data_IF_319061970473
#
_entry.id   IF_319061970473
#
_cell.length_a   1.000
_cell.length_b   1.000
_cell.length_c   1.000
_cell.angle_alpha   90.00
_cell.angle_beta   90.00
_cell.angle_gamma   90.00
#
_symmetry.space_group_name_H-M   'P 1'
#
loop_
_entity.id
_entity.type
_entity.pdbx_description
1 polymer ?
#
# COMPACT_ATOMS: atom_id res chain seq x y z
N UNK A 1 5.70 -10.40 -15.48
CA UNK A 1 5.92 -9.21 -14.68
C UNK A 1 7.74 -9.25 -14.64
N UNK A 2 8.21 -10.21 -14.34
CA UNK A 2 9.18 -10.47 -13.84
C UNK A 2 10.26 -10.39 -15.38
N UNK A 3 9.76 -10.98 -16.31
CA UNK A 3 10.84 -11.39 -17.41
C UNK A 3 10.40 -10.31 -18.37
N UNK A 4 11.60 -9.59 -19.11
CA UNK A 4 11.57 -8.40 -19.73
C UNK A 4 11.30 -8.77 -21.51
N UNK A 5 12.13 -10.24 -21.37
CA UNK A 5 11.77 -10.57 -22.53
C UNK A 5 10.87 -11.02 -23.52
N UNK A 6 9.88 -11.33 -22.11
CA UNK A 6 8.68 -12.19 -22.78
C UNK A 6 7.50 -10.96 -23.59
N UNK A 7 6.92 -11.29 -24.40
CA UNK A 7 5.69 -10.99 -24.92
C UNK A 7 4.46 -11.47 -24.45
N UNK A 8 3.94 -10.27 -24.01
CA UNK A 8 2.99 -10.36 -22.98
C UNK A 8 1.42 -11.10 -23.66
N UNK A 9 1.34 -10.81 -24.72
CA UNK A 9 0.29 -11.42 -25.83
C UNK A 9 0.36 -12.39 -26.28
N UNK A 10 0.90 -13.48 -25.51
CA UNK A 10 0.74 -15.04 -25.22
C UNK A 10 -0.16 -15.53 -24.27
N UNK A 11 -0.35 -14.20 -23.38
CA UNK A 11 -1.16 -14.76 -21.91
C UNK A 11 -3.25 -15.17 -22.46
N UNK A 12 -2.98 -14.23 -23.65
CA UNK A 12 -4.40 -14.54 -24.23
C UNK A 12 -4.74 -15.71 -24.78
N UNK A 13 -3.84 -16.31 -25.15
CA UNK A 13 -4.04 -17.90 -25.46
C UNK A 13 -3.14 -19.17 -24.62
N UNK A 14 -2.60 -18.29 -23.46
CA UNK A 14 -1.25 -19.36 -22.80
C UNK A 14 -2.75 -20.10 -21.59
N UNK A 15 -3.29 -19.10 -21.16
CA UNK A 15 -4.37 -19.67 -20.11
C UNK A 15 -5.23 -20.56 -20.13
N UNK A 16 -5.69 -21.75 -19.09
CA UNK A 16 -6.15 -22.68 -18.97
C UNK A 16 -7.81 -22.50 -19.73
N UNK A 17 -8.08 -21.51 -19.74
CA UNK A 17 -9.27 -21.08 -20.47
C UNK A 17 -9.40 -21.12 -21.59
N UNK A 18 -8.74 -20.33 -21.97
CA UNK A 18 -8.30 -19.44 -23.68
C UNK A 18 -8.00 -20.72 -24.29
N UNK A 19 -6.85 -21.60 -23.73
CA UNK A 19 -6.13 -22.95 -24.36
C UNK A 19 -6.59 -23.88 -24.30
N UNK A 20 -7.94 -24.59 -23.40
CA UNK A 20 -8.91 -25.58 -23.46
C UNK A 20 -9.89 -25.35 -23.62
N UNK A 21 -10.64 -24.41 -24.05
CA UNK A 21 -12.17 -23.76 -23.86
C UNK A 21 -12.53 -24.06 -22.17
N UNK A 22 -11.92 -24.26 -21.70
CA UNK A 22 -12.39 -24.45 -19.81
C UNK A 22 -13.03 -22.80 -19.60
N UNK A 23 -13.85 -23.33 -18.59
CA UNK A 23 -15.31 -22.12 -18.66
C UNK A 23 -14.14 -21.33 -17.23
N UNK A 24 -14.22 -19.99 -17.24
CA UNK A 24 -14.11 -19.36 -15.81
C UNK A 24 -14.45 -20.00 -14.65
N UNK A 25 -16.02 -20.17 -14.54
CA UNK A 25 -16.26 -20.86 -13.55
C UNK A 25 -15.77 -21.54 -13.02
N UNK A 26 -14.48 -22.48 -13.43
CA UNK A 26 -13.88 -23.86 -13.02
C UNK A 26 -12.54 -23.57 -12.33
N UNK A 27 -12.20 -21.98 -12.64
CA UNK A 27 -10.97 -21.65 -12.21
C UNK A 27 -10.71 -20.62 -11.47
N UNK A 28 -9.68 -20.16 -10.78
CA UNK A 28 -9.31 -19.76 -9.75
C UNK A 28 -8.32 -19.49 -10.51
N UNK A 29 -7.74 -17.39 -10.32
CA UNK A 29 -6.66 -17.31 -11.11
C UNK A 29 -6.05 -16.14 -9.86
N UNK A 30 -4.76 -16.81 -9.41
CA UNK A 30 -3.69 -15.80 -8.40
C UNK A 30 -2.37 -15.36 -9.32
N UNK A 31 -1.72 -13.84 -8.72
CA UNK A 31 -0.59 -13.92 -8.79
C UNK A 31 0.54 -14.71 -7.84
N UNK A 32 0.26 -14.24 -6.71
CA UNK A 32 1.37 -14.70 -5.68
C UNK A 32 0.22 -15.61 -4.62
N UNK A 33 1.20 -16.68 -3.83
CA UNK A 33 0.14 -18.04 -2.69
C UNK A 33 1.37 -17.64 -1.75
N UNK A 34 0.91 -18.10 -0.90
CA UNK A 34 1.42 -18.85 0.35
C UNK A 34 2.83 -20.43 -0.02
N UNK A 35 2.37 -20.68 -0.99
CA UNK A 35 3.19 -21.85 -1.25
C UNK A 35 4.51 -21.58 -1.94
N UNK A 36 5.47 -22.58 -2.07
CA UNK A 36 6.57 -22.39 -2.33
C UNK A 36 6.59 -23.33 -4.12
N UNK A 37 6.59 -22.35 -5.17
CA UNK A 37 6.33 -22.97 -6.31
C UNK A 37 7.50 -24.54 -6.77
N UNK A 38 8.51 -24.01 -6.43
CA UNK A 38 9.98 -24.83 -5.99
C UNK A 38 10.78 -24.98 -4.16
N UNK A 39 12.19 -25.61 -5.03
CA UNK A 39 12.48 -25.83 -3.55
C UNK A 39 12.83 -24.78 -3.32
N UNK A 40 13.11 -23.21 -3.88
CA UNK A 40 13.38 -22.14 -3.51
C UNK A 40 13.22 -21.41 -2.52
N UNK A 41 11.72 -21.51 -2.69
CA UNK A 41 10.33 -20.60 -1.65
C UNK A 41 10.45 -19.91 -2.04
N UNK A 42 10.21 -18.45 -2.01
CA UNK A 42 9.46 -17.17 -2.63
C UNK A 42 10.81 -16.39 -3.53
N UNK A 43 11.26 -17.51 -3.95
CA UNK A 43 12.02 -17.32 -4.98
C UNK A 43 11.38 -17.30 -6.41
N UNK A 44 10.45 -17.65 -6.24
CA UNK A 44 9.09 -17.78 -7.29
C UNK A 44 8.02 -16.78 -7.40
N UNK A 45 8.19 -15.93 -6.47
CA UNK A 45 7.00 -14.73 -6.47
C UNK A 45 7.00 -13.80 -7.78
N UNK A 46 6.06 -13.57 -7.84
CA UNK A 46 6.27 -12.39 -9.02
C UNK A 46 6.55 -11.11 -7.97
N UNK A 47 7.83 -10.70 -8.06
CA UNK A 47 7.92 -9.39 -7.56
C UNK A 47 8.18 -8.13 -7.91
N UNK A 48 8.44 -7.92 -9.51
CA UNK A 48 8.54 -6.71 -10.13
C UNK A 48 6.93 -6.34 -10.52
N UNK A 49 6.69 -5.52 -9.97
CA UNK A 49 5.12 -4.86 -10.33
C UNK A 49 3.47 -5.69 -10.63
N UNK A 50 3.46 -6.90 -9.33
CA UNK A 50 2.28 -7.71 -9.40
C UNK A 50 1.01 -6.75 -9.36
N UNK A 51 0.98 -6.00 -9.29
CA UNK A 51 0.17 -4.98 -9.59
C UNK A 51 -0.36 -5.26 -11.22
N UNK A 52 0.35 -5.40 -11.95
CA UNK A 52 -0.05 -5.58 -13.82
C UNK A 52 -0.68 -6.87 -13.66
N UNK A 53 -0.52 -7.40 -13.11
CA UNK A 53 -0.95 -8.75 -13.02
C UNK A 53 -2.55 -8.84 -12.66
N UNK A 54 -2.26 -8.44 -11.14
CA UNK A 54 -3.70 -8.02 -10.48
C UNK A 54 -4.34 -7.25 -11.51
N UNK A 55 -4.21 -6.23 -12.21
CA UNK A 55 -4.98 -5.75 -13.40
C UNK A 55 -5.42 -6.92 -14.03
N UNK A 56 -4.94 -7.29 -14.73
CA UNK A 56 -5.45 -8.42 -15.81
C UNK A 56 -6.63 -9.73 -14.99
N UNK A 57 -6.46 -9.76 -13.86
CA UNK A 57 -7.11 -11.23 -13.51
C UNK A 57 -8.33 -10.34 -12.88
N UNK A 58 -8.81 -9.03 -12.49
CA UNK A 58 -9.93 -8.46 -11.44
C UNK A 58 -10.04 -7.64 -12.71
N UNK A 59 -9.57 -7.45 -13.90
CA UNK A 59 -10.39 -6.34 -15.20
C UNK A 59 -10.73 -7.54 -16.40
N UNK A 60 -10.42 -8.91 -16.27
CA UNK A 60 -10.93 -9.76 -16.85
C UNK A 60 -11.95 -11.21 -16.49
N UNK A 61 -13.16 -11.17 -16.30
CA UNK A 61 -14.35 -12.23 -15.79
C UNK A 61 -14.25 -13.54 -16.49
N UNK A 62 -13.60 -14.00 -17.51
CA UNK A 62 -13.97 -14.67 -18.25
C UNK A 62 -12.85 -15.59 -17.77
N UNK A 63 -11.81 -15.36 -17.09
CA UNK A 63 -10.36 -16.09 -17.10
C UNK A 63 -10.40 -16.70 -15.47
N UNK A 64 -11.74 -16.52 -14.49
CA UNK A 64 -12.00 -17.14 -13.76
C UNK A 64 -12.36 -16.23 -12.29
N UNK A 65 -12.33 -16.71 -11.07
CA UNK A 65 -12.33 -16.43 -10.07
C UNK A 65 -11.21 -15.36 -9.38
N UNK A 66 -10.47 -14.40 -9.33
CA UNK A 66 -9.45 -13.57 -8.81
C UNK A 66 -9.27 -14.26 -7.29
N UNK A 67 -7.93 -14.23 -6.76
CA UNK A 67 -7.69 -14.04 -5.48
C UNK A 67 -6.68 -13.16 -5.46
N UNK A 68 -6.49 -12.29 -4.62
CA UNK A 68 -5.53 -11.50 -3.94
C UNK A 68 -4.62 -12.05 -2.62
N UNK A 69 -3.79 -11.95 -3.04
CA UNK A 69 -2.56 -12.30 -1.93
C UNK A 69 -2.50 -11.46 -0.94
N UNK A 70 -2.58 -11.79 0.43
CA UNK A 70 -2.62 -11.19 2.06
C UNK A 70 -1.87 -10.10 1.88
N UNK A 71 -0.30 -10.88 2.01
CA UNK A 71 0.77 -10.18 1.67
C UNK A 71 1.09 -9.20 0.83
N UNK A 72 0.27 -9.06 -0.33
CA UNK A 72 0.62 -7.95 -1.68
C UNK A 72 -0.64 -6.78 -1.15
N UNK A 73 -1.88 -7.07 -0.33
CA UNK A 73 -2.74 -6.32 -0.25
C UNK A 73 -2.42 -5.32 1.50
N UNK A 74 -1.56 -6.51 2.36
CA UNK A 74 -1.67 -5.64 3.60
C UNK A 74 0.20 -5.43 3.97
N UNK A 75 0.82 -5.81 2.83
CA UNK A 75 2.12 -5.87 3.28
C UNK A 75 2.77 -7.25 4.09
N UNK A 76 4.25 -7.61 3.62
CA UNK A 76 4.51 -8.69 3.85
C UNK A 76 5.02 -8.03 5.82
N UNK A 77 4.92 -9.06 6.38
CA UNK A 77 5.84 -9.15 7.84
C UNK A 77 7.10 -8.76 8.23
N UNK A 78 7.18 -8.36 8.87
CA UNK A 78 8.32 -7.56 9.39
C UNK A 78 9.29 -8.54 9.75
N UNK A 79 10.98 -8.94 9.59
CA UNK A 79 11.72 -10.09 10.11
C UNK A 79 12.12 -9.61 11.91
N UNK A 80 10.93 -10.07 12.89
CA UNK A 80 11.27 -10.17 13.96
C UNK A 80 10.81 -10.57 14.85
N UNK A 81 11.73 -11.95 15.14
CA UNK A 81 11.39 -13.33 16.03
C UNK A 81 9.98 -13.68 15.68
N UNK A 82 9.55 -13.73 14.74
CA UNK A 82 8.59 -15.01 14.71
C UNK A 82 9.28 -16.03 13.50
N UNK A 83 8.20 -17.12 13.49
CA UNK A 83 8.04 -18.06 12.58
C UNK A 83 8.39 -18.10 11.15
N UNK A 84 8.66 -17.18 10.29
CA UNK A 84 8.97 -16.95 9.13
C UNK A 84 10.16 -16.12 8.37
N UNK A 85 11.10 -16.52 8.58
CA UNK A 85 12.13 -15.52 8.34
C UNK A 85 12.52 -15.56 6.96
N UNK A 86 11.60 -16.34 6.27
CA UNK A 86 11.99 -16.14 4.39
C UNK A 86 10.77 -15.15 3.76
N UNK A 87 10.20 -14.47 4.63
CA UNK A 87 9.12 -13.42 3.96
C UNK A 87 10.34 -12.49 3.17
N UNK A 88 9.74 -12.15 1.34
CA UNK A 88 10.66 -10.77 1.50
C UNK A 88 10.28 -9.10 2.07
N UNK A 89 11.05 -8.71 2.09
CA UNK A 89 11.10 -7.32 2.95
C UNK A 89 11.63 -6.35 1.69
N UNK A 90 10.83 -5.12 2.21
CA UNK A 90 10.75 -4.06 1.27
C UNK A 90 9.87 -4.59 -0.26
N UNK A 91 9.17 -5.23 -0.39
CA UNK A 91 7.81 -5.17 -1.29
C UNK A 91 7.12 -4.40 -1.18
N UNK A 92 6.48 -3.44 -1.90
CA UNK A 92 5.48 -2.54 -1.71
C UNK A 92 3.99 -3.35 -1.20
N UNK A 93 3.29 -2.28 -1.00
CA UNK A 93 1.94 -2.84 -0.50
C UNK A 93 0.74 -2.22 -1.80
N UNK A 94 0.17 -2.90 -2.10
CA UNK A 94 -0.98 -2.37 -3.22
C UNK A 94 -2.41 -2.33 -2.82
N UNK A 95 -2.58 -2.32 -2.01
CA UNK A 95 -3.98 -2.23 -1.16
C UNK A 95 -4.82 -1.16 -1.96
N UNK A 96 -4.48 0.04 -1.77
CA UNK A 96 -5.19 1.17 -2.66
C UNK A 96 -5.43 0.82 -4.25
N UNK A 97 -4.46 0.15 -4.99
CA UNK A 97 -4.75 -0.34 -6.90
C UNK A 97 -5.32 -1.57 -6.85
N UNK A 98 -5.66 -2.42 -5.40
CA UNK A 98 -6.36 -3.52 -5.40
C UNK A 98 -7.62 -3.51 -5.33
N UNK A 99 -8.10 -2.35 -4.13
CA UNK A 99 -9.57 -1.62 -3.80
C UNK A 99 -9.80 -1.28 -5.35
N UNK A 100 -9.03 -0.21 -5.75
CA UNK A 100 -9.87 0.03 -7.56
C UNK A 100 -10.55 -0.98 -7.96
N UNK A 101 -9.30 -1.57 -8.46
CA UNK A 101 -9.60 -2.67 -9.37
C UNK A 101 -10.99 -3.53 -8.43
N UNK A 102 -10.96 -3.85 -7.62
CA UNK A 102 -12.21 -4.59 -6.99
C UNK A 102 -13.30 -4.05 -7.65
N UNK A 103 -13.25 -2.56 -6.98
CA UNK A 103 -14.39 -1.81 -7.19
C UNK A 103 -15.25 -1.69 -9.02
N UNK A 104 -13.49 -1.63 -9.86
CA UNK A 104 -13.79 -1.72 -11.42
C UNK A 104 -14.64 -3.56 -11.42
N UNK A 105 -14.09 -4.53 -10.95
CA UNK A 105 -14.66 -5.79 -10.98
C UNK A 105 -16.05 -5.73 -10.81
N UNK A 106 -16.12 -4.93 -9.59
CA UNK A 106 -17.99 -5.09 -8.87
C UNK A 106 -18.59 -4.28 -9.56
N UNK A 107 -18.01 -2.91 -10.13
CA UNK A 107 -19.65 -2.47 -10.87
C UNK A 107 -19.42 -2.37 -12.74
N UNK A 108 -18.29 -2.82 -12.77
CA UNK A 108 -18.25 -2.61 -14.65
C UNK A 108 -17.85 -4.19 -15.15
N UNK A 109 -17.81 -4.85 -14.91
CA UNK A 109 -17.00 -6.27 -15.41
C UNK A 109 -17.62 -7.67 -14.85
N UNK A 110 -18.20 -7.28 -13.88
CA UNK A 110 -18.89 -8.73 -13.24
C UNK A 110 -20.21 -9.11 -13.36
N UNK A 111 -20.28 -10.05 -14.52
CA UNK A 111 -21.63 -9.93 -15.02
C UNK A 111 -20.89 -9.89 -16.82
N UNK A 112 -20.34 -9.57 -17.08
CA UNK A 112 -20.22 -9.51 -18.48
C UNK A 112 -19.47 -10.58 -19.32
N UNK A 113 -20.34 -11.03 -20.56
CA UNK A 113 -20.75 -12.23 -21.37
C UNK A 113 -19.58 -12.25 -21.60
N UNK A 114 -18.69 -11.72 -22.04
CA UNK A 114 -17.18 -11.74 -23.07
C UNK A 114 -16.10 -10.81 -22.88
N UNK A 115 -15.04 -11.14 -23.46
CA UNK A 115 -13.60 -10.38 -23.93
C UNK A 115 -13.57 -10.51 -24.88
N UNK A 116 -12.94 -9.11 -26.30
CA UNK A 116 -12.40 -9.26 -27.23
C UNK A 116 -10.44 -8.89 -26.50
N UNK A 117 -10.35 -9.92 -26.80
CA UNK A 117 -8.34 -9.43 -26.95
C UNK A 117 -8.07 -8.30 -28.18
N UNK A 118 -8.17 -7.25 -27.70
CA UNK A 118 -7.89 -6.48 -28.93
C UNK A 118 -6.03 -6.38 -29.93
N UNK A 119 -5.41 -6.43 -29.17
CA UNK A 119 -4.05 -6.67 -29.49
C UNK A 119 -3.83 -8.08 -29.86
N UNK A 120 -4.21 -9.50 -29.52
CA UNK A 120 -3.89 -10.71 -29.99
C UNK A 120 -3.25 -10.76 -30.82
N UNK A 121 -1.90 -11.96 -30.88
CA UNK A 121 -1.87 -12.69 -32.47
C UNK A 121 -3.08 -12.41 -33.81
N UNK A 122 -2.79 -12.17 -35.15
CA UNK A 122 -3.28 -12.02 -35.95
C UNK A 122 -5.13 -11.87 -35.57
N UNK A 123 -4.83 -10.44 -34.77
CA UNK A 123 -6.28 -9.67 -34.80
C UNK A 123 -6.34 -8.72 -35.62
N UNK A 124 -8.03 -8.68 -35.84
CA UNK A 124 -8.78 -7.96 -37.41
C UNK A 124 -7.94 -6.83 -36.80
N UNK A 125 -8.08 -5.97 -35.37
CA UNK A 125 -7.85 -4.90 -35.30
C UNK A 125 -6.60 -3.72 -35.85
N UNK A 126 -6.39 -2.85 -36.62
CA UNK A 126 -5.59 -1.85 -36.46
C UNK A 126 -4.83 -1.47 -35.50
N UNK A 127 -3.73 -1.35 -35.38
CA UNK A 127 -3.09 -0.27 -34.26
C UNK A 127 -1.66 0.30 -34.51
N UNK A 128 -1.77 1.86 -34.33
CA UNK A 128 -0.15 2.42 -34.74
C UNK A 128 0.25 3.18 -33.48
N UNK A 129 1.40 2.02 -33.14
CA UNK A 129 2.30 2.38 -31.83
C UNK A 129 3.18 3.83 -32.37
N UNK A 130 2.65 5.01 -31.70
CA UNK A 130 3.33 5.77 -31.33
C UNK A 130 4.77 5.69 -30.75
N UNK A 131 4.23 5.12 -29.37
CA UNK A 131 6.06 4.59 -28.26
C UNK A 131 5.21 3.51 -27.80
N UNK A 132 6.37 2.61 -27.64
CA UNK A 132 5.95 1.47 -26.83
C UNK A 132 6.12 0.51 -27.75
N UNK A 133 5.51 -0.64 -27.52
CA UNK A 133 5.53 -2.01 -28.11
C UNK A 133 4.58 -2.66 -27.79
N UNK A 134 3.68 -3.21 -29.04
CA UNK A 134 2.65 -4.54 -29.06
C UNK A 134 2.89 -5.61 -27.80
N UNK A 135 4.10 -6.07 -28.46
CA UNK A 135 4.63 -6.87 -27.01
C UNK A 135 4.87 -6.80 -25.55
N UNK A 136 4.54 -5.49 -25.26
CA UNK A 136 4.71 -4.86 -23.90
C UNK A 136 3.16 -4.28 -23.33
N UNK A 137 2.36 -4.52 -23.95
CA UNK A 137 1.23 -3.85 -23.73
C UNK A 137 0.06 -5.23 -24.21
N UNK A 138 -0.94 -4.77 -23.20
CA UNK A 138 -2.23 -5.99 -23.25
C UNK A 138 -3.47 -5.22 -23.58
N UNK A 139 -4.01 -5.07 -24.24
CA UNK A 139 -5.17 -4.41 -24.87
C UNK A 139 -6.29 -5.08 -25.04
N UNK A 140 -7.79 -5.26 -24.52
CA UNK A 140 -8.81 -5.18 -24.48
C UNK A 140 -9.90 -4.85 -24.00
N UNK A 141 -10.87 -5.68 -24.55
CA UNK A 141 -12.67 -4.83 -24.43
C UNK A 141 -13.26 -6.20 -24.04
N UNK A 142 -13.85 -5.28 -22.76
CA UNK A 142 -15.20 -6.32 -22.07
C UNK A 142 -16.40 -6.04 -22.07
N UNK A 143 -17.20 -6.94 -23.00
CA UNK A 143 -18.48 -6.39 -23.44
C UNK A 143 -19.42 -6.41 -22.08
N UNK A 144 -20.34 -5.15 -22.72
CA UNK A 144 -21.02 -4.41 -22.09
C UNK A 144 -22.61 -5.36 -21.15
N UNK A 145 -22.82 -5.30 -19.97
CA UNK A 145 -24.39 -6.40 -19.64
C UNK A 145 -25.02 -5.35 -18.84
N UNK A 146 -26.07 -5.97 -18.67
CA UNK A 146 -27.47 -5.06 -18.05
C UNK A 146 -26.95 -4.51 -16.63
N UNK A 147 -26.41 -5.58 -15.88
CA UNK A 147 -26.03 -4.52 -14.44
C UNK A 147 -25.37 -3.82 -14.69
N UNK A 148 -24.20 -3.01 -16.27
CA UNK A 148 -23.09 -1.98 -16.14
C UNK A 148 -24.46 -0.87 -16.83
N UNK A 149 -24.90 -1.22 -17.13
CA UNK A 149 -26.05 0.15 -18.41
C UNK A 149 -25.47 -0.70 -19.72
N UNK A 150 -25.04 -1.67 -19.77
CA UNK A 150 -24.62 -2.31 -21.38
C UNK A 150 -23.48 -1.71 -21.63
N UNK A 151 -22.18 -0.65 -20.61
CA UNK A 151 -21.45 -0.05 -21.08
C UNK A 151 -20.21 -1.00 -21.80
N UNK A 152 -20.02 -0.24 -22.25
CA UNK A 152 -18.53 -1.41 -22.87
C UNK A 152 -17.31 -0.88 -22.24
N UNK A 153 -16.54 -1.92 -21.59
CA UNK A 153 -15.10 -1.27 -20.78
C UNK A 153 -13.96 -1.67 -21.95
N UNK A 154 -13.00 -0.74 -22.22
CA UNK A 154 -11.82 -0.92 -22.42
C UNK A 154 -10.46 -1.02 -21.71
N UNK A 155 -9.81 -1.51 -21.82
CA UNK A 155 -8.14 -1.97 -20.67
C UNK A 155 -6.85 -2.19 -21.42
N UNK A 156 -6.38 -0.89 -20.98
CA UNK A 156 -5.00 -1.54 -21.24
C UNK A 156 -3.96 -1.39 -20.19
N UNK A 157 -3.28 -2.33 -20.70
CA UNK A 157 -1.98 -2.74 -19.09
C UNK A 157 -0.38 -2.56 -19.72
N UNK A 158 0.63 -1.43 -19.58
CA UNK A 158 1.59 -1.30 -20.23
C UNK A 158 2.73 -2.00 -18.87
N UNK A 159 3.44 -2.97 -19.19
CA UNK A 159 4.50 -4.30 -18.81
C UNK A 159 5.77 -3.59 -19.24
N UNK A 160 5.99 -2.32 -20.35
CA UNK A 160 7.10 -1.87 -20.81
C UNK A 160 7.51 -0.77 -19.68
N UNK A 161 8.86 0.00 -20.34
CA UNK A 161 9.90 0.74 -19.59
C UNK A 161 9.67 1.97 -19.81
N UNK A 162 8.77 1.76 -21.31
CA UNK A 162 8.34 3.30 -21.77
C UNK A 162 6.82 3.43 -21.63
N UNK A 163 6.45 4.80 -22.00
CA UNK A 163 5.12 5.26 -22.14
C UNK A 163 4.73 4.48 -23.10
N UNK A 164 3.09 3.69 -22.79
CA UNK A 164 2.26 2.97 -24.23
C UNK A 164 1.60 4.49 -24.42
N UNK A 165 1.90 4.98 -25.97
CA UNK A 165 1.20 5.36 -26.76
C UNK A 165 0.68 4.74 -27.58
N UNK A 166 -0.94 4.44 -28.31
CA UNK A 166 -1.05 3.29 -29.31
C UNK A 166 -2.71 4.82 -29.59
N UNK A 167 -2.58 4.61 -31.00
CA UNK A 167 -4.37 4.59 -31.77
C UNK A 167 -4.76 3.26 -31.99
N UNK A 168 -5.85 2.45 -31.38
CA UNK A 168 -5.77 1.25 -31.75
C UNK A 168 -7.31 1.06 -32.00
N UNK A 169 -7.66 0.44 -33.27
CA UNK A 169 -9.68 0.21 -33.40
C UNK A 169 -9.94 -0.98 -32.41
N UNK A 170 -11.19 -0.59 -31.99
CA UNK A 170 -11.93 -1.22 -31.03
C UNK A 170 -13.04 -2.18 -31.94
N UNK A 171 -13.21 -3.23 -31.21
CA UNK A 171 -14.66 -4.09 -31.16
C UNK A 171 -15.81 -2.98 -31.58
N UNK A 172 -16.74 -2.31 -32.50
CA UNK A 172 -17.52 -1.66 -32.34
C UNK A 172 -18.98 -2.26 -32.12
N UNK A 173 -19.11 -3.42 -32.69
CA UNK A 173 -20.18 -4.19 -31.91
C UNK A 173 -21.47 -4.08 -33.32
N UNK A 174 -20.91 -4.26 -34.36
CA UNK A 174 -21.15 -3.84 -35.77
C UNK A 174 -21.89 -2.50 -35.81
N UNK A 175 -21.48 -1.37 -34.65
CA UNK A 175 -21.62 0.14 -35.07
C UNK A 175 -22.36 0.25 -33.70
N UNK A 176 -22.86 -0.42 -32.93
CA UNK A 176 -23.47 -0.24 -32.01
C UNK A 176 -22.66 1.36 -31.11
N UNK A 177 -21.27 1.06 -30.91
CA UNK A 177 -20.41 1.82 -30.99
C UNK A 177 -20.26 3.19 -31.43
N UNK A 178 -20.86 4.08 -31.64
CA UNK A 178 -21.08 5.11 -32.90
C UNK A 178 -19.75 5.93 -32.37
N UNK A 179 -18.65 6.32 -33.37
CA UNK A 179 -17.93 7.53 -33.52
C UNK A 179 -18.09 8.61 -32.79
N UNK A 180 -17.65 9.33 -31.78
CA UNK A 180 -18.02 10.38 -30.80
C UNK A 180 -18.34 9.82 -29.56
N UNK A 181 -18.29 8.75 -29.51
CA UNK A 181 -18.63 8.02 -28.42
C UNK A 181 -16.99 8.01 -27.13
N UNK A 182 -17.44 8.58 -26.50
CA UNK A 182 -16.69 8.93 -24.62
C UNK A 182 -16.55 7.92 -24.28
N UNK A 183 -15.22 7.83 -23.73
CA UNK A 183 -14.50 6.20 -22.53
C UNK A 183 -14.22 7.07 -21.34
N UNK A 184 -14.86 7.14 -20.34
CA UNK A 184 -14.22 7.69 -18.83
C UNK A 184 -13.45 6.83 -18.11
N UNK A 185 -12.16 7.39 -18.51
CA UNK A 185 -11.12 6.92 -16.96
C UNK A 185 -11.44 6.85 -15.75
N UNK A 186 -11.79 5.34 -15.36
CA UNK A 186 -12.51 5.14 -13.88
C UNK A 186 -11.27 4.79 -12.93
N UNK A 187 -9.85 4.50 -13.53
CA UNK A 187 -8.65 4.74 -12.39
C UNK A 187 -8.17 5.83 -12.31
N UNK A 188 -7.76 7.12 -13.24
CA UNK A 188 -7.49 7.80 -13.41
C UNK A 188 -5.93 7.90 -13.48
N UNK A 189 -5.42 6.41 -14.41
CA UNK A 189 -3.82 6.42 -14.50
C UNK A 189 -3.65 7.07 -15.87
N UNK A 190 -4.82 7.07 -16.43
CA UNK A 190 -4.28 8.00 -18.09
C UNK A 190 -4.07 9.29 -17.67
N UNK A 191 -3.08 9.85 -18.95
CA UNK A 191 -3.06 11.78 -18.89
C UNK A 191 -4.26 12.19 -19.38
N UNK A 192 -5.37 11.35 -19.64
CA UNK A 192 -6.43 12.10 -20.48
C UNK A 192 -7.45 11.41 -19.13
N UNK A 193 -8.39 12.77 -19.28
CA UNK A 193 -9.67 12.07 -17.86
C UNK A 193 -10.59 10.64 -18.95
N UNK A 194 -10.66 11.18 -20.00
CA UNK A 194 -11.27 10.27 -21.28
C UNK A 194 -10.49 9.53 -22.49
N UNK A 195 -11.49 8.88 -23.22
CA UNK A 195 -11.21 8.77 -24.86
C UNK A 195 -12.23 8.90 -25.27
N UNK A 196 -12.25 9.31 -26.15
CA UNK A 196 -13.28 9.82 -27.60
C UNK A 196 -12.86 8.55 -29.10
N UNK A 197 -13.84 7.73 -29.39
CA UNK A 197 -14.11 6.42 -30.68
C UNK A 197 -14.06 7.57 -31.93
N UNK A 198 -12.87 7.77 -32.46
CA UNK A 198 -12.33 8.47 -33.81
C UNK A 198 -13.43 7.92 -35.10
N UNK A 199 -13.86 8.54 -36.13
CA UNK A 199 -14.21 8.38 -37.18
C UNK A 199 -13.46 6.94 -38.16
N UNK A 200 -12.72 6.39 -37.80
CA UNK A 200 -11.48 5.46 -38.21
C UNK A 200 -12.10 4.05 -37.11
N UNK A 201 -13.17 4.07 -36.41
CA UNK A 201 -13.19 3.79 -35.08
C UNK A 201 -11.45 2.92 -33.76
N UNK A 202 -11.10 3.59 -34.13
CA UNK A 202 -9.63 3.98 -33.02
C UNK A 202 -9.88 5.22 -32.12
N UNK A 203 -9.76 4.54 -30.65
CA UNK A 203 -9.24 5.13 -29.27
C UNK A 203 -7.95 4.91 -29.11
N UNK A 204 -7.57 5.79 -28.74
CA UNK A 204 -6.06 6.25 -28.10
C UNK A 204 -5.51 6.31 -27.10
N UNK A 205 -4.71 5.45 -26.88
CA UNK A 205 -4.09 4.55 -25.14
C UNK A 205 -3.17 5.21 -24.62
N UNK A 206 -3.41 5.94 -24.11
CA UNK A 206 -1.53 6.69 -23.40
C UNK A 206 -1.72 6.54 -22.15
N UNK A 207 -0.77 5.62 -21.37
CA UNK A 207 -0.32 4.95 -20.50
C UNK A 207 1.13 4.83 -19.85
N UNK A 208 1.22 5.05 -18.73
CA UNK A 208 3.05 5.33 -17.96
C UNK A 208 3.56 4.00 -17.85
N UNK A 209 4.66 4.01 -17.99
CA UNK A 209 5.69 2.92 -17.87
C UNK A 209 5.05 2.12 -16.23
N UNK A 210 4.54 0.66 -16.77
CA UNK A 210 4.44 0.06 -15.99
C UNK A 210 2.95 0.27 -14.80
N UNK A 211 2.45 0.62 -15.80
CA UNK A 211 0.62 1.02 -15.68
C UNK A 211 -0.35 0.45 -16.34
N UNK A 212 -1.75 0.69 -15.99
CA UNK A 212 -2.78 -0.09 -16.59
C UNK A 212 -3.75 1.40 -16.20
N UNK A 213 -4.33 0.87 -16.85
CA UNK A 213 -6.31 1.66 -16.43
C UNK A 213 -7.48 1.26 -17.23
N UNK A 214 -8.51 1.27 -17.10
CA UNK A 214 -10.02 0.85 -17.15
C UNK A 214 -10.49 2.05 -17.93
N UNK A 215 -11.28 2.25 -19.01
CA UNK A 215 -12.06 3.36 -19.23
C UNK A 215 -13.34 2.53 -19.93
N UNK A 216 -14.90 3.26 -18.92
CA UNK A 216 -15.89 2.40 -18.85
C UNK A 216 -16.74 4.00 -20.06
N UNK A 217 -17.63 3.18 -20.95
CA UNK A 217 -18.32 4.12 -22.30
C UNK A 217 -19.74 4.56 -21.61
N UNK A 218 -18.98 6.07 -22.20
CA UNK A 218 -20.06 6.92 -21.52
C UNK A 218 -19.72 7.58 -20.02
N UNK A 219 -20.39 8.37 -19.03
CA UNK A 219 -20.66 8.46 -18.06
C UNK A 219 -20.27 7.53 -16.91
N UNK A 220 -19.59 7.32 -15.32
CA UNK A 220 -19.46 5.90 -15.35
C UNK A 220 -20.75 5.88 -14.20
N UNK A 221 -21.69 4.55 -14.44
CA UNK A 221 -22.97 4.78 -13.66
C UNK A 221 -22.23 4.87 -12.22
N UNK A 222 -21.62 4.38 -11.23
CA UNK A 222 -20.97 5.11 -10.28
C UNK A 222 -19.69 5.58 -10.08
N UNK A 223 -19.50 6.27 -9.44
CA UNK A 223 -18.22 7.38 -9.69
C UNK A 223 -17.13 6.20 -8.87
N UNK A 224 -16.09 5.86 -9.53
CA UNK A 224 -15.07 5.31 -8.57
C UNK A 224 -14.13 6.07 -7.53
N UNK A 225 -14.73 6.45 -6.18
CA UNK A 225 -13.73 7.44 -5.72
C UNK A 225 -12.64 6.80 -4.63
N UNK A 226 -11.43 7.22 -5.77
CA UNK A 226 -10.44 7.32 -5.55
C UNK A 226 -10.02 7.95 -4.52
N UNK A 227 -9.79 7.62 -3.52
CA UNK A 227 -9.80 8.35 -1.84
C UNK A 227 -8.60 7.18 -1.53
N UNK A 228 -7.63 8.17 -2.02
CA UNK A 228 -6.06 7.49 -0.67
C UNK A 228 -5.80 8.31 0.05
N UNK A 229 -5.50 7.51 1.91
CA UNK A 229 -5.28 7.86 2.47
C UNK A 229 -3.76 7.59 3.66
N UNK A 230 -3.32 7.87 3.81
CA UNK A 230 -2.04 7.79 4.57
C UNK A 230 -1.35 8.67 5.98
N UNK A 231 -1.49 8.04 7.02
CA UNK A 231 -0.55 8.58 8.09
C UNK A 231 0.99 8.22 8.39
N UNK A 232 1.95 9.30 8.38
CA UNK A 232 3.33 8.69 8.95
C UNK A 232 4.11 9.78 10.04
N UNK A 233 5.06 8.62 10.29
CA UNK A 233 5.59 9.76 11.21
C UNK A 233 6.24 10.64 11.41
N UNK A 234 6.51 11.72 11.20
CA UNK A 234 7.48 13.03 10.57
C UNK A 234 7.98 13.44 12.11
N UNK A 235 8.89 12.64 12.38
CA UNK A 235 9.83 13.21 13.67
C UNK A 235 8.35 13.50 15.31
N UNK A 236 8.50 13.99 15.81
CA UNK A 236 7.56 14.32 16.68
C UNK A 236 5.91 14.39 16.40
N UNK A 237 5.97 14.54 15.57
CA UNK A 237 4.44 15.07 14.66
C UNK A 237 3.74 14.05 13.63
N UNK A 238 2.83 13.80 13.49
CA UNK A 238 2.26 12.90 12.42
C UNK A 238 1.74 14.01 11.05
N UNK A 239 1.93 13.39 9.54
CA UNK A 239 1.78 13.89 8.53
C UNK A 239 0.92 13.05 8.46
N UNK A 240 -0.32 13.76 7.65
CA UNK A 240 -1.43 12.99 7.14
C UNK A 240 -1.48 13.53 5.27
N UNK A 241 -1.51 12.32 4.67
CA UNK A 241 -1.47 12.91 3.47
C UNK A 241 -2.46 12.37 2.47
N UNK A 242 -3.74 12.59 1.73
CA UNK A 242 -4.75 12.35 1.26
C UNK A 242 -4.88 12.95 -0.35
N UNK A 243 -5.16 12.36 -1.45
CA UNK A 243 -5.12 12.42 -2.48
C UNK A 243 -6.72 12.57 -2.64
N UNK A 244 -7.68 12.90 -3.68
CA UNK A 244 -8.90 12.98 -4.38
C UNK A 244 -8.60 13.26 -5.76
N UNK A 245 -9.60 12.62 -6.62
CA UNK A 245 -9.41 12.27 -7.86
C UNK A 245 -10.81 13.39 -8.60
N UNK A 246 -11.53 14.16 -7.94
CA UNK A 246 -12.84 14.91 -8.26
C UNK A 246 -12.72 16.03 -7.49
N UNK A 247 -11.55 17.25 -7.39
CA UNK A 247 -11.82 17.75 -6.33
C UNK A 247 -12.73 18.94 -6.29
N UNK A 248 -13.23 19.12 -7.80
CA UNK A 248 -14.27 20.29 -8.23
C UNK A 248 -16.08 19.76 -7.23
N UNK A 249 -15.92 18.58 -6.65
CA UNK A 249 -17.05 18.23 -6.26
C UNK A 249 -17.01 18.13 -4.50
N UNK A 250 -15.62 18.55 -3.89
CA UNK A 250 -15.25 18.09 -2.53
C UNK A 250 -15.52 19.90 -2.30
N UNK A 251 -16.48 19.73 -1.39
CA UNK A 251 -16.66 21.40 -0.89
C UNK A 251 -15.42 21.77 0.86
N UNK A 252 -15.34 20.32 1.58
CA UNK A 252 -14.48 20.36 2.37
C UNK A 252 -13.61 18.97 3.14
N UNK A 253 -12.87 18.73 4.14
CA UNK A 253 -12.48 17.83 4.73
C UNK A 253 -12.22 18.15 6.45
N UNK A 254 -12.45 17.18 7.25
CA UNK A 254 -12.58 17.06 8.32
C UNK A 254 -11.31 16.00 9.18
N UNK A 255 -10.09 16.15 9.44
CA UNK A 255 -9.61 15.22 9.82
C UNK A 255 -9.70 15.13 11.46
N UNK A 256 -10.16 13.51 11.58
CA UNK A 256 -10.70 13.29 12.76
C UNK A 256 -9.37 12.32 13.16
N UNK A 257 -9.77 12.20 14.91
CA UNK A 257 -8.47 11.88 15.44
C UNK A 257 -9.15 10.74 16.48
N UNK A 258 -8.61 9.26 17.03
CA UNK A 258 -9.19 9.04 17.84
C UNK A 258 -8.39 8.58 18.95
N UNK A 259 -8.19 9.10 20.07
CA UNK A 259 -7.02 8.76 20.67
C UNK A 259 -7.27 7.60 21.56
N UNK A 260 -8.62 7.87 22.24
CA UNK A 260 -9.55 6.34 23.26
C UNK A 260 -9.78 5.12 22.49
N UNK A 261 -9.81 4.59 20.83
CA UNK A 261 -9.97 3.54 20.75
C UNK A 261 -12.09 4.38 20.42
N UNK A 262 -12.51 4.76 20.86
CA UNK A 262 -14.24 4.75 20.90
C UNK A 262 -14.56 5.90 19.85
N UNK A 263 -13.86 7.47 20.21
CA UNK A 263 -14.41 8.97 19.95
C UNK A 263 -13.29 9.31 18.82
N UNK A 264 -14.00 9.90 17.99
CA UNK A 264 -13.24 10.51 17.18
C UNK A 264 -13.18 11.72 17.40
N UNK A 265 -12.66 12.83 17.25
CA UNK A 265 -13.06 14.37 17.81
C UNK A 265 -12.33 14.72 16.17
N UNK A 266 -12.30 16.01 15.60
CA UNK A 266 -12.01 16.95 14.58
C UNK A 266 -10.52 17.50 14.96
N UNK A 267 -9.96 16.94 14.04
CA UNK A 267 -8.50 18.06 14.46
C UNK A 267 -8.27 19.27 13.94
N UNK A 268 -8.71 19.24 12.53
CA UNK A 268 -8.27 20.45 11.58
C UNK A 268 -10.07 20.22 10.57
N UNK A 269 -10.10 21.49 10.06
CA UNK A 269 -10.73 21.76 8.74
C UNK A 269 -9.94 21.98 7.90
N UNK A 270 -10.16 21.91 6.84
CA UNK A 270 -9.55 22.17 5.34
C UNK A 270 -10.47 22.07 4.21
N UNK A 271 -10.77 23.66 3.21
CA UNK A 271 -11.61 23.36 2.45
C UNK A 271 -11.08 22.70 1.20
N UNK A 272 -11.89 22.67 0.36
CA UNK A 272 -11.29 21.90 -1.36
C UNK A 272 -10.70 23.31 -1.75
N UNK A 273 -9.20 22.99 -2.33
CA UNK A 273 -8.76 24.13 -3.47
C UNK A 273 -9.77 24.30 -4.38
N UNK A 274 -9.51 25.61 -5.38
CA UNK A 274 -9.95 25.54 -6.32
C UNK A 274 -9.67 24.89 -7.77
N UNK A 275 -9.00 24.33 -7.52
CA UNK A 275 -8.59 22.83 -9.00
C UNK A 275 -9.31 22.30 -8.97
N UNK A 276 -9.25 21.51 -10.28
CA UNK A 276 -9.97 21.03 -10.65
C UNK A 276 -9.34 19.21 -11.11
N UNK A 277 -10.01 18.18 -10.82
CA UNK A 277 -9.74 17.26 -11.24
C UNK A 277 -8.66 16.43 -9.74
N UNK A 278 -7.61 16.20 -9.70
CA UNK A 278 -7.04 15.31 -9.00
C UNK A 278 -5.96 16.24 -8.02
N UNK A 279 -6.29 16.20 -6.72
CA UNK A 279 -5.43 16.93 -5.82
C UNK A 279 -4.57 15.97 -4.69
N UNK A 280 -3.47 16.63 -4.24
CA UNK A 280 -3.12 15.86 -2.45
C UNK A 280 -3.37 17.13 -1.93
N UNK A 281 -3.58 16.53 -0.38
CA UNK A 281 -3.80 17.54 0.51
C UNK A 281 -2.63 16.91 1.63
N UNK A 282 -2.32 17.93 2.40
CA UNK A 282 -1.34 17.35 3.94
C UNK A 282 -2.34 18.10 4.76
N UNK A 283 -1.63 17.38 5.85
CA UNK A 283 -2.09 17.91 7.15
C UNK A 283 -0.98 17.49 8.20
N UNK A 284 -0.67 18.29 8.76
CA UNK A 284 0.44 18.06 10.32
C UNK A 284 -0.32 18.38 11.31
N UNK A 285 -0.29 16.86 11.94
CA UNK A 285 -0.96 16.89 13.26
C UNK A 285 0.68 17.36 14.48
N UNK A 286 0.39 18.74 14.79
CA UNK A 286 1.50 19.32 15.60
C UNK A 286 1.66 18.76 17.53
N UNK A 287 0.37 17.96 17.77
CA UNK A 287 0.31 17.54 18.96
C UNK A 287 0.07 16.14 18.96
N UNK A 288 0.44 14.74 18.74
CA UNK A 288 -0.10 13.81 18.60
C UNK A 288 0.14 13.30 20.18
N UNK A 289 -0.62 12.17 20.65
CA UNK A 289 -0.95 11.20 21.48
C UNK A 289 0.41 10.67 21.63
N UNK A 290 1.40 10.68 22.23
CA UNK A 290 2.73 9.93 22.81
C UNK A 290 2.28 8.37 23.20
N UNK A 291 3.01 7.30 22.91
CA UNK A 291 3.45 5.95 23.53
C UNK A 291 1.66 5.41 24.35
N UNK A 292 0.90 6.01 22.90
CA UNK A 292 -0.29 5.40 22.91
C UNK A 292 -1.01 5.24 20.98
N UNK A 293 -2.03 4.48 20.82
CA UNK A 293 -2.37 3.92 19.64
C UNK A 293 -3.01 5.14 19.28
N UNK A 294 -2.85 5.58 18.15
CA UNK A 294 -3.84 6.90 17.49
C UNK A 294 -4.50 6.71 16.24
N UNK A 295 -5.57 6.65 15.80
CA UNK A 295 -6.54 6.49 14.59
C UNK A 295 -6.90 7.29 14.26
N UNK A 296 -6.73 7.86 12.66
CA UNK A 296 -6.89 8.92 12.06
C UNK A 296 -7.76 8.80 10.85
N UNK A 297 -8.81 9.30 10.73
CA UNK A 297 -9.59 8.97 9.26
C UNK A 297 -9.93 10.52 8.60
N UNK A 298 -9.83 10.65 7.58
CA UNK A 298 -10.21 12.09 6.92
C UNK A 298 -11.92 11.70 6.80
N UNK A 299 -12.92 12.99 6.90
CA UNK A 299 -14.01 12.68 6.21
C UNK A 299 -14.46 13.93 5.45
N UNK A 300 -15.09 13.36 4.34
CA UNK A 300 -15.15 14.67 3.48
C UNK A 300 -16.45 15.29 2.98
N UNK A 301 -17.04 16.63 2.73
CA UNK A 301 -18.06 16.60 2.18
C UNK A 301 -18.47 17.23 0.71
N UNK A 302 -18.88 16.89 -0.11
CA UNK A 302 -19.23 16.53 -1.37
C UNK A 302 -20.13 18.05 -1.22
N UNK A 303 -20.21 18.85 -2.25
CA UNK A 303 -20.68 20.03 -2.55
C UNK A 303 -22.47 19.69 -2.82
N UNK A 304 -22.69 18.46 -2.68
CA UNK A 304 -24.10 17.87 -2.91
C UNK A 304 -24.89 17.67 -2.08
N UNK A 305 -23.38 17.86 -0.56
CA UNK A 305 -23.95 17.31 0.72
C UNK A 305 -24.12 15.99 0.98
N UNK A 306 -23.00 15.08 0.23
CA UNK A 306 -22.87 13.82 0.27
C UNK A 306 -21.75 13.92 1.21
N UNK A 307 -21.21 12.53 2.41
CA UNK A 307 -20.46 12.36 3.25
C UNK A 307 -19.74 11.37 3.11
N UNK A 308 -18.88 10.87 3.13
CA UNK A 308 -17.74 9.78 3.22
C UNK A 308 -16.34 10.06 4.06
N UNK A 309 -15.82 9.02 4.31
CA UNK A 309 -14.88 8.65 4.98
C UNK A 309 -13.73 7.72 4.26
N UNK A 310 -12.57 8.28 5.15
CA UNK A 310 -11.55 7.61 4.25
C UNK A 310 -10.96 5.89 5.06
N UNK A 311 -10.70 5.27 4.85
CA UNK A 311 -10.23 4.09 5.85
C UNK A 311 -9.11 4.75 6.75
N UNK A 312 -9.05 3.85 7.74
CA UNK A 312 -9.07 4.73 9.27
C UNK A 312 -7.17 4.04 9.10
N UNK A 313 -6.40 4.97 9.96
CA UNK A 313 -4.82 4.60 9.58
C UNK A 313 -4.87 4.91 11.83
N UNK A 314 -3.54 3.56 12.21
CA UNK A 314 -3.29 3.33 12.89
C UNK A 314 -1.45 3.70 12.78
N UNK A 315 -1.67 4.95 13.74
CA UNK A 315 0.18 5.14 14.64
C UNK A 315 0.04 5.30 15.80
N UNK A 316 1.29 4.54 16.40
CA UNK A 316 1.90 4.98 17.90
C UNK A 316 3.34 5.69 17.36
N UNK A 317 3.16 6.85 18.05
CA UNK A 317 4.49 7.91 18.01
C UNK A 317 5.01 7.09 19.43
N UNK A 318 6.03 6.75 19.95
CA UNK A 318 7.15 6.61 21.08
C UNK A 318 7.67 7.91 21.27
N UNK A 319 7.43 8.22 22.39
CA UNK A 319 7.86 9.24 23.31
C UNK A 319 8.91 8.70 24.14
N UNK A 320 10.20 8.23 23.96
CA UNK A 320 10.84 7.77 24.78
C UNK A 320 12.13 8.82 25.56
N UNK A 321 10.96 9.37 26.46
CA UNK A 321 11.02 9.73 27.91
C UNK A 321 12.40 9.87 28.26
N UNK A 322 13.11 8.67 27.98
CA UNK A 322 14.42 8.34 28.98
C UNK A 322 14.94 7.42 27.72
N UNK A 323 16.29 7.15 27.53
CA UNK A 323 17.26 6.51 26.96
C UNK A 323 18.48 6.11 27.62
N UNK A 324 18.66 5.13 27.73
CA UNK A 324 19.88 4.44 28.59
C UNK A 324 20.69 3.65 27.81
N UNK A 325 22.19 4.31 27.79
CA UNK A 325 22.84 3.66 26.90
C UNK A 325 23.96 2.56 27.98
N UNK A 326 24.49 1.64 28.04
CA UNK A 326 25.61 1.21 28.53
C UNK A 326 27.08 1.89 27.97
N UNK A 327 28.19 2.55 28.40
CA UNK A 327 29.29 2.74 27.46
C UNK A 327 30.23 2.26 28.59
N UNK A 328 30.49 0.88 27.15
CA UNK A 328 31.66 0.16 27.14
C UNK A 328 31.23 -1.80 28.32
N UNK A 329 31.40 -2.99 27.43
CA UNK A 329 30.83 -3.63 27.72
C UNK A 329 32.01 -4.28 26.79
N UNK A 330 32.92 -5.62 27.96
CA UNK A 330 33.12 -5.91 28.73
C UNK A 330 33.47 -5.11 29.91
N UNK A 331 32.60 -4.89 31.34
CA UNK A 331 32.95 -3.94 32.31
C UNK A 331 33.82 -4.31 33.43
N UNK A 332 34.63 -4.11 34.06
CA UNK A 332 36.15 -4.59 34.84
C UNK A 332 35.21 -3.79 36.23
N UNK A 333 34.81 -2.80 36.72
CA UNK A 333 34.68 -1.97 37.86
C UNK A 333 33.38 -1.08 38.22
N UNK A 334 33.30 0.07 37.36
CA UNK A 334 32.15 0.56 37.10
C UNK A 334 31.21 0.66 36.16
N UNK A 335 30.18 0.45 35.90
CA UNK A 335 28.98 0.97 34.97
C UNK A 335 28.65 1.91 34.34
N UNK A 336 29.02 2.57 33.52
CA UNK A 336 28.84 3.76 32.51
C UNK A 336 27.81 3.59 31.86
N UNK A 337 26.40 4.51 32.64
CA UNK A 337 25.87 4.58 31.64
C UNK A 337 25.25 6.09 31.29
N UNK A 338 25.25 6.41 30.22
CA UNK A 338 25.05 7.23 29.55
C UNK A 338 23.21 7.39 29.52
N UNK A 339 22.69 8.63 30.14
CA UNK A 339 21.35 8.57 30.32
C UNK A 339 20.92 10.24 29.70
N UNK A 340 20.08 10.00 29.12
CA UNK A 340 19.09 11.16 28.14
C UNK A 340 17.76 11.00 29.00
N UNK A 341 17.27 12.35 29.75
CA UNK A 341 15.90 12.29 29.44
C UNK A 341 15.28 13.45 29.39
N UNK A 342 14.02 13.45 29.15
CA UNK A 342 13.94 14.45 28.53
C UNK A 342 12.86 15.32 29.85
N UNK A 343 12.58 14.57 30.96
CA UNK A 343 12.11 15.35 32.51
C UNK A 343 13.13 14.76 33.48
N UNK A 344 12.60 14.99 34.65
CA UNK A 344 13.99 14.93 36.02
C UNK A 344 12.81 13.53 36.31
N UNK A 345 13.26 12.58 36.69
CA UNK A 345 12.81 11.20 37.43
C UNK A 345 13.97 10.64 38.18
N UNK A 346 13.50 9.48 38.84
CA UNK A 346 14.01 8.81 39.46
C UNK A 346 14.02 7.05 38.86
N UNK A 347 14.97 6.67 38.85
CA UNK A 347 15.57 5.49 38.08
C UNK A 347 15.27 4.60 39.15
N UNK A 348 14.93 3.61 39.06
CA UNK A 348 15.49 2.02 39.84
C UNK A 348 15.90 1.59 39.22
N UNK A 349 17.27 1.22 39.31
CA UNK A 349 17.89 0.39 38.26
C UNK A 349 18.40 -0.56 39.38
N UNK A 350 18.53 -2.04 38.86
CA UNK A 350 18.22 -3.70 39.04
C UNK A 350 19.89 -4.53 38.89
N UNK A 351 20.56 -4.99 38.77
CA UNK A 351 21.34 -5.86 38.44
C UNK A 351 21.30 -7.52 38.63
N UNK A 352 21.03 -7.95 37.92
CA UNK A 352 20.39 -9.59 37.89
C UNK A 352 21.44 -10.21 37.43
N UNK A 353 21.92 -11.78 38.05
CA UNK A 353 22.81 -12.47 37.60
C UNK A 353 21.80 -13.20 36.56
N UNK A 354 22.65 -14.25 35.58
CA UNK A 354 22.27 -14.84 34.75
C UNK A 354 21.26 -16.01 35.56
N UNK A 355 21.43 -16.09 36.45
CA UNK A 355 20.67 -17.01 37.00
C UNK A 355 19.61 -16.52 37.89
N UNK A 356 18.50 -15.35 37.49
CA UNK A 356 17.51 -14.63 37.93
C UNK A 356 17.94 -14.00 39.11
N UNK A 357 18.87 -14.25 39.85
CA UNK A 357 19.18 -13.61 41.42
C UNK A 357 19.71 -11.90 41.38
N UNK A 358 18.77 -10.91 41.78
CA UNK A 358 18.80 -9.21 42.08
C UNK A 358 20.39 -9.69 42.58
N UNK A 359 21.37 -9.00 42.41
CA UNK A 359 22.61 -8.60 42.88
C UNK A 359 23.09 -7.50 43.30
N UNK A 360 22.32 -6.34 42.68
CA UNK A 360 22.55 -5.20 43.39
C UNK A 360 20.83 -4.19 42.78
N UNK A 361 20.86 -3.31 43.92
CA UNK A 361 19.54 -2.66 43.78
C UNK A 361 19.91 -0.65 43.82
N UNK A 362 19.64 0.08 43.22
CA UNK A 362 20.17 1.29 43.64
C UNK A 362 18.50 1.90 42.80
N UNK A 363 18.31 3.20 43.84
CA UNK A 363 18.21 4.36 43.26
C UNK A 363 18.48 5.18 42.26
N UNK A 364 18.14 6.09 41.70
CA UNK A 364 19.27 6.72 40.65
C UNK A 364 18.17 8.16 40.18
N UNK A 365 18.60 9.21 40.79
CA UNK A 365 17.70 10.54 40.27
C UNK A 365 18.53 11.17 39.64
N UNK A 366 17.76 11.21 37.92
CA UNK A 366 18.11 12.01 36.79
C UNK A 366 17.45 13.08 36.27
N UNK A 367 18.23 14.16 36.35
CA UNK A 367 17.54 15.70 35.82
C UNK A 367 17.13 15.62 34.40
N UNK A 368 16.50 16.22 33.90
CA UNK A 368 16.17 16.55 32.63
C UNK A 368 17.56 16.93 31.96
N UNK A 369 18.06 16.67 30.50
CA UNK A 369 19.21 16.46 30.01
C UNK A 369 19.88 15.25 30.05
N UNK A 370 21.22 15.00 29.30
CA UNK A 370 21.97 14.41 29.50
C UNK A 370 23.08 14.54 30.25
N UNK A 371 23.10 13.14 31.18
CA UNK A 371 23.55 12.99 31.77
C UNK A 371 25.00 11.59 32.40
N UNK A 372 26.09 11.48 32.77
CA UNK A 372 27.01 10.00 32.92
C UNK A 372 26.93 9.82 34.31
N UNK A 373 26.26 8.41 34.38
CA UNK A 373 26.24 7.86 35.60
C UNK A 373 26.71 6.98 35.67
N UNK A 374 27.57 6.41 36.73
CA UNK A 374 28.36 5.21 37.85
C UNK A 374 28.02 4.62 38.47
N UNK A 375 28.05 2.87 38.36
CA UNK A 375 27.42 2.10 39.13
C UNK A 375 28.85 1.71 39.36
N UNK A 376 29.63 1.49 41.06
CA UNK A 376 30.04 0.16 41.28
C UNK A 376 29.90 -0.88 41.12
N UNK A 377 30.72 -2.02 40.27
CA UNK A 377 30.38 -2.98 40.58
C UNK A 377 31.53 -4.50 41.09
N UNK A 378 32.14 -3.90 41.50
CA UNK A 378 33.27 -4.58 42.04
C UNK A 378 32.92 -6.18 42.84
N UNK A 379 32.15 -5.83 43.37
CA UNK A 379 31.40 -6.91 44.33
C UNK A 379 31.13 -7.46 43.64
N UNK A 380 30.85 -8.19 42.29
CA UNK A 380 29.74 -8.83 40.97
C UNK A 380 31.15 -9.63 40.93
N UNK A 381 31.05 -10.92 40.94
CA UNK A 381 31.88 -12.11 40.11
C UNK A 381 32.11 -12.05 38.97
N UNK A 382 32.92 -12.16 38.31
CA UNK A 382 33.23 -12.74 36.52
C UNK A 382 32.24 -13.38 35.93
N UNK A 383 31.17 -12.78 35.28
CA UNK A 383 29.99 -13.40 34.31
C UNK A 383 29.01 -12.64 33.80
N UNK A 384 28.44 -13.02 33.15
CA UNK A 384 26.88 -12.02 32.56
C UNK A 384 25.60 -11.57 33.72
N UNK A 385 25.45 -10.16 33.34
CA UNK A 385 24.50 -9.61 34.10
C UNK A 385 23.38 -8.77 33.24
N UNK A 386 22.64 -8.71 33.73
CA UNK A 386 21.51 -7.85 32.95
C UNK A 386 21.24 -6.53 33.99
N UNK A 387 21.23 -5.79 33.38
CA UNK A 387 20.91 -3.91 34.14
C UNK A 387 19.42 -3.73 33.75
N UNK A 388 18.87 -4.21 34.94
CA UNK A 388 16.80 -3.90 34.96
C UNK A 388 16.82 -2.55 35.42
N UNK A 389 16.45 -1.69 34.16
CA UNK A 389 15.62 0.14 34.65
C UNK A 389 14.22 0.00 34.64
N UNK A 390 14.09 0.55 35.69
CA UNK A 390 12.62 1.12 35.82
C UNK A 390 12.09 2.65 36.14
N UNK A 391 11.48 3.15 35.55
CA UNK A 391 11.20 4.64 35.56
C UNK A 391 9.60 4.65 35.79
N UNK A 392 9.30 6.03 36.00
CA UNK A 392 7.94 6.71 35.40
C UNK A 392 7.29 6.13 34.45
N UNK A 393 6.14 6.31 34.02
CA UNK A 393 5.39 6.12 32.86
C UNK A 393 5.20 5.39 32.57
N UNK A 394 5.90 3.52 33.52
CA UNK A 394 6.12 2.39 32.69
C UNK A 394 7.12 2.17 32.16
N UNK A 395 8.06 2.87 32.08
CA UNK A 395 9.77 2.87 31.37
C UNK A 395 10.26 1.53 31.82
N UNK A 396 10.56 0.75 31.11
CA UNK A 396 11.04 -0.56 31.52
C UNK A 396 12.02 -1.14 30.78
N UNK A 397 13.53 -0.97 30.67
CA UNK A 397 14.73 -1.71 30.04
C UNK A 397 15.44 -2.55 30.66
N UNK A 398 15.85 -3.57 30.07
CA UNK A 398 17.08 -4.40 30.44
C UNK A 398 18.29 -4.18 29.34
N UNK A 399 19.05 -4.18 29.94
CA UNK A 399 20.45 -3.99 29.29
C UNK A 399 21.74 -5.01 29.89
N UNK A 400 21.57 -6.03 28.79
CA UNK A 400 23.09 -7.13 28.91
C UNK A 400 24.52 -6.65 29.13
N UNK A 401 25.38 -6.82 30.19
CA UNK A 401 26.66 -6.89 29.79
C UNK A 401 27.70 -8.18 30.64
N UNK A 402 28.69 -8.25 30.41
CA UNK A 402 29.32 -9.24 31.16
C UNK A 402 30.51 -8.04 31.81
N UNK A 403 30.40 -9.02 33.23
CA UNK A 403 31.65 -8.33 33.97
C UNK A 403 33.19 -9.34 34.15
N UNK A 404 34.02 -8.06 33.63
CA UNK A 404 35.40 -9.15 33.57
C UNK A 404 35.73 -9.56 34.89
N UNK A 405 36.60 -10.70 34.93
CA UNK A 405 37.46 -10.28 36.11
C UNK A 405 38.51 -9.66 36.32
N UNK A 406 39.37 -8.99 37.51
CA UNK A 406 40.43 -8.49 37.32
C UNK A 406 41.91 -8.21 36.47
#
# INVERSE_FOLDING_TARGET
CDNSSYDVRNIFTSSVHDATGLSGYNLVTFVNNHDFRDASGFASLVRTHPNLAYAYILTNNQIGVPTIFYPDYFGYPAPSGGLYSYHPTNLPVYRTELVNLMNVLKLYINGSPGVDYLNRFGTPYSSSYIEGSANKALIYQIEGHTGNGNKEVLVAINFGSTTLKVDHTINTRGGLIAPGTVFTDVLAQSNFPFQILSGSNQVYFELPPHSYSVWVQGAPVLPLNLFSFSATAAGKKVALNWMVNNNEKIDRFEILRCDDGRNYRTIAQINASAKLGNENYTFIDEKPVFNKAMLYRVKWYNKDGATKFSDIKLLKLEDKQLSIKLMGNPVKKDLKLQINSSVNNVLNISIISAKGDKVLQKQLPVSMGSSMQNININQLSSGAYYILVTGAHNYQEAIKFSKAGE
#
